data_IF_580220023160
#
_entry.id   IF_580220023160
#
_cell.length_a   1.000
_cell.length_b   1.000
_cell.length_c   1.000
_cell.angle_alpha   90.00
_cell.angle_beta   90.00
_cell.angle_gamma   90.00
#
_symmetry.space_group_name_H-M   'P 1'
#
loop_
_entity.id
_entity.type
_entity.pdbx_description
1 polymer ?
#
# COMPACT_ATOMS: atom_id res chain seq x y z
N UNK A 1 20.03 41.18 -39.90
CA UNK A 1 18.25 41.06 -39.51
C UNK A 1 18.92 39.91 -38.38
N UNK A 2 18.92 39.96 -37.33
CA UNK A 2 19.46 38.44 -35.80
C UNK A 2 18.06 37.29 -36.20
N UNK A 3 18.94 36.09 -36.18
CA UNK A 3 18.30 35.10 -35.78
C UNK A 3 17.52 34.97 -34.11
N UNK A 4 15.91 34.99 -33.96
CA UNK A 4 15.71 35.22 -32.80
C UNK A 4 15.63 33.39 -32.14
N UNK A 5 16.61 32.81 -30.85
CA UNK A 5 16.76 31.91 -30.38
C UNK A 5 15.25 32.14 -29.31
N UNK A 6 14.84 31.49 -29.58
CA UNK A 6 13.33 31.16 -28.87
C UNK A 6 13.41 29.77 -28.10
N UNK A 7 14.34 30.43 -26.64
CA UNK A 7 14.58 29.63 -25.77
C UNK A 7 13.30 28.56 -25.11
N UNK A 8 13.05 27.60 -25.77
CA UNK A 8 11.95 26.71 -25.00
C UNK A 8 12.38 26.17 -23.56
N UNK A 9 11.57 26.38 -22.34
CA UNK A 9 11.75 26.59 -21.33
C UNK A 9 11.80 24.49 -21.12
N UNK A 10 13.30 24.27 -20.56
CA UNK A 10 13.39 22.80 -20.12
C UNK A 10 12.29 22.67 -19.30
N UNK A 11 11.14 21.83 -19.97
CA UNK A 11 10.63 21.14 -18.35
C UNK A 11 11.00 19.89 -18.36
N UNK A 12 12.21 20.25 -16.86
CA UNK A 12 12.84 19.13 -16.18
C UNK A 12 11.33 18.72 -15.28
N UNK A 13 11.05 17.12 -15.50
CA UNK A 13 10.28 16.25 -15.07
C UNK A 13 10.37 16.65 -13.71
N UNK A 14 10.04 16.90 -12.93
CA UNK A 14 10.05 16.63 -11.38
C UNK A 14 9.66 15.53 -11.06
N UNK A 15 10.72 14.99 -10.42
CA UNK A 15 10.53 13.34 -10.53
C UNK A 15 9.60 13.86 -8.99
N UNK A 16 8.26 13.81 -8.82
CA UNK A 16 7.72 13.33 -8.19
C UNK A 16 7.85 12.21 -7.07
N UNK A 17 8.58 12.42 -5.84
CA UNK A 17 9.49 11.67 -4.92
C UNK A 17 8.40 10.85 -4.23
N UNK A 18 7.71 9.70 -4.98
CA UNK A 18 6.79 8.91 -4.32
C UNK A 18 7.42 8.63 -3.15
N UNK A 19 6.43 8.67 -1.91
CA UNK A 19 6.96 8.17 -0.43
C UNK A 19 7.00 6.86 -0.71
N UNK A 20 6.94 5.96 -1.42
CA UNK A 20 6.94 4.41 -1.61
C UNK A 20 8.02 4.52 -2.60
N UNK A 21 8.98 3.33 -2.08
CA UNK A 21 10.09 3.35 -2.91
C UNK A 21 10.00 2.34 -3.71
N UNK A 22 9.20 1.50 -3.82
CA UNK A 22 9.01 -0.68 -4.28
C UNK A 22 6.85 -0.43 -3.37
N UNK A 23 6.27 -1.41 -4.05
CA UNK A 23 4.86 -1.48 -3.89
C UNK A 23 4.32 -0.25 -3.88
N UNK A 24 4.28 0.30 -5.01
CA UNK A 24 3.92 1.95 -5.36
C UNK A 24 1.97 1.57 -5.41
N UNK A 25 1.47 0.55 -6.52
CA UNK A 25 0.17 0.34 -6.27
C UNK A 25 -0.58 0.12 -5.29
N UNK A 26 0.16 -0.85 -4.54
CA UNK A 26 -0.76 -1.42 -3.32
C UNK A 26 -0.82 -0.30 -2.34
N UNK A 27 0.83 0.02 -2.05
CA UNK A 27 0.91 1.49 -1.10
C UNK A 27 -0.47 2.64 -0.96
N UNK A 28 -0.62 3.13 -2.29
CA UNK A 28 -1.84 4.21 -2.85
C UNK A 28 -3.20 3.43 -2.80
N UNK A 29 -3.40 2.09 -2.58
CA UNK A 29 -4.56 1.75 -2.70
C UNK A 29 -4.80 1.76 -1.18
N UNK A 30 -4.42 1.67 -0.59
CA UNK A 30 -4.44 1.18 0.97
C UNK A 30 -4.49 2.58 1.56
N UNK A 31 -3.77 3.68 1.14
CA UNK A 31 -3.62 4.59 1.44
C UNK A 31 -5.12 5.43 0.93
N UNK A 32 -6.05 5.39 -0.08
CA UNK A 32 -6.97 5.95 -0.10
C UNK A 32 -8.09 5.00 0.50
N UNK A 33 -7.90 3.87 0.69
CA UNK A 33 -8.85 2.95 1.93
C UNK A 33 -8.92 3.82 2.94
N UNK A 34 -7.77 3.69 3.88
CA UNK A 34 -7.19 4.94 4.54
C UNK A 34 -7.60 6.14 4.39
N UNK A 35 -7.86 6.62 3.83
CA UNK A 35 -7.89 8.17 4.07
C UNK A 35 -9.78 8.53 3.66
N UNK A 36 -10.71 7.53 3.16
CA UNK A 36 -11.68 7.60 3.00
C UNK A 36 -12.55 6.57 3.87
N UNK A 37 -12.24 5.74 4.92
CA UNK A 37 -12.75 5.45 6.10
C UNK A 37 -12.45 6.32 7.30
N UNK A 38 -10.99 7.28 6.97
CA UNK A 38 -11.25 8.66 8.29
C UNK A 38 -11.99 9.60 7.89
N UNK A 39 -12.38 9.95 7.03
CA UNK A 39 -13.42 10.52 6.21
C UNK A 39 -14.70 10.42 6.76
N UNK A 40 -15.00 8.69 7.33
CA UNK A 40 -16.77 8.83 7.53
C UNK A 40 -16.80 8.44 8.69
N UNK A 41 -15.10 8.05 9.67
CA UNK A 41 -15.09 7.86 10.96
C UNK A 41 -15.76 8.62 12.21
N UNK A 42 -15.70 9.43 11.68
CA UNK A 42 -16.13 10.97 12.36
C UNK A 42 -17.44 11.06 12.86
N UNK A 43 -18.38 10.60 11.52
CA UNK A 43 -19.78 11.01 11.55
C UNK A 43 -19.98 9.28 11.96
N UNK A 44 -19.62 8.49 11.83
CA UNK A 44 -20.10 7.27 12.52
C UNK A 44 -19.70 7.32 13.90
N UNK A 45 -19.28 7.58 14.32
CA UNK A 45 -18.99 7.54 15.83
C UNK A 45 -19.66 8.87 16.49
N UNK A 46 -20.36 9.73 15.70
CA UNK A 46 -21.53 11.11 15.58
C UNK A 46 -22.63 10.37 16.14
N UNK A 47 -22.93 8.86 15.45
CA UNK A 47 -24.31 8.25 15.45
C UNK A 47 -24.42 7.49 16.51
N UNK A 48 -23.16 7.61 17.62
CA UNK A 48 -23.44 6.64 19.01
C UNK A 48 -23.98 5.30 18.66
N UNK A 49 -23.10 4.70 17.96
CA UNK A 49 -23.54 3.18 18.05
C UNK A 49 -23.74 2.34 19.54
N UNK A 50 -24.75 2.52 20.28
CA UNK A 50 -25.58 1.97 21.03
C UNK A 50 -25.57 0.21 21.39
N UNK A 51 -24.69 -0.58 20.74
CA UNK A 51 -25.22 -2.25 20.63
C UNK A 51 -23.43 -2.46 20.81
N UNK A 52 -23.42 -3.25 21.52
CA UNK A 52 -21.91 -4.00 21.77
C UNK A 52 -21.05 -4.09 20.55
N UNK A 53 -22.08 -4.92 19.68
CA UNK A 53 -21.51 -5.32 18.44
C UNK A 53 -20.85 -4.15 17.62
N UNK A 54 -21.70 -3.08 17.39
CA UNK A 54 -20.96 -1.74 16.81
C UNK A 54 -20.35 -1.09 16.91
N UNK A 55 -19.69 -1.04 18.65
CA UNK A 55 -18.78 -0.49 19.44
C UNK A 55 -17.82 -1.20 19.50
N UNK A 56 -17.66 -2.68 19.45
CA UNK A 56 -16.47 -3.87 19.43
C UNK A 56 -16.25 -3.31 17.43
N UNK A 57 -17.04 -3.14 17.04
CA UNK A 57 -16.60 -3.45 15.24
C UNK A 57 -15.99 -1.87 15.43
N UNK A 58 -16.61 -0.76 15.72
CA UNK A 58 -15.60 0.67 15.80
C UNK A 58 -14.60 0.54 16.73
N UNK A 59 -14.16 0.15 17.65
CA UNK A 59 -13.01 -0.32 18.15
C UNK A 59 -12.34 -1.05 17.39
N UNK A 60 -12.87 -2.09 16.44
CA UNK A 60 -11.71 -2.83 16.09
C UNK A 60 -10.85 -1.88 14.53
N UNK A 61 -12.17 -1.42 13.92
CA UNK A 61 -11.65 -0.47 12.99
C UNK A 61 -10.78 0.50 12.80
N UNK A 62 -11.37 1.49 13.95
CA UNK A 62 -9.82 2.10 14.87
C UNK A 62 -8.10 1.05 14.83
N UNK A 63 -8.34 0.22 15.60
CA UNK A 63 -6.81 -0.86 15.30
C UNK A 63 -6.60 -0.81 14.09
N UNK A 64 -7.55 -1.62 13.24
CA UNK A 64 -7.06 -1.79 12.01
C UNK A 64 -6.64 -0.59 10.94
N UNK A 65 -7.22 0.38 11.10
CA UNK A 65 -6.31 2.11 10.95
C UNK A 65 -4.86 2.22 11.04
N UNK A 66 -4.59 2.01 12.74
CA UNK A 66 -3.69 1.71 12.98
C UNK A 66 -2.17 1.02 12.07
N UNK A 67 -2.92 -0.49 12.17
CA UNK A 67 -2.47 -1.17 12.06
C UNK A 67 -2.07 -0.84 9.84
N UNK A 68 -2.77 -0.39 9.29
CA UNK A 68 -2.99 0.25 7.68
C UNK A 68 -1.68 1.29 7.81
N UNK A 69 -1.78 1.94 8.56
CA UNK A 69 -0.94 3.18 9.05
C UNK A 69 1.14 3.00 8.65
N UNK A 70 0.62 1.74 9.95
CA UNK A 70 1.99 1.29 10.16
C UNK A 70 2.20 0.48 9.07
N UNK A 71 1.36 0.01 8.08
CA UNK A 71 2.39 -0.90 6.77
C UNK A 71 2.25 0.09 5.79
N UNK A 72 1.84 1.56 6.11
CA UNK A 72 2.12 2.50 4.98
C UNK A 72 3.94 2.93 5.81
N UNK A 73 3.89 3.58 6.56
CA UNK A 73 4.81 3.94 7.00
C UNK A 73 6.27 2.78 6.90
N UNK A 74 6.14 1.84 7.35
CA UNK A 74 7.28 0.53 7.05
C UNK A 74 7.28 0.77 5.52
N UNK A 75 6.43 0.45 4.42
CA UNK A 75 6.96 0.59 3.12
C UNK A 75 7.38 2.15 2.60
N UNK A 76 7.40 3.25 3.75
CA UNK A 76 8.15 4.40 3.03
C UNK A 76 9.61 4.71 3.95
N UNK A 77 9.56 4.24 4.99
CA UNK A 77 10.88 3.62 5.60
C UNK A 77 12.00 2.44 5.75
N UNK A 78 11.57 1.64 5.17
CA UNK A 78 12.46 0.83 5.22
C UNK A 78 13.17 0.79 3.67
N UNK A 79 14.26 -0.03 3.74
CA UNK A 79 15.23 0.30 3.04
C UNK A 79 14.88 -0.81 1.31
N UNK A 80 14.93 -0.46 0.20
CA UNK A 80 14.13 -1.25 -1.17
C UNK A 80 14.13 -2.28 -1.28
N UNK A 81 15.89 -2.86 -0.98
CA UNK A 81 16.42 -4.52 -0.61
C UNK A 81 15.66 -5.01 0.09
N UNK A 82 14.74 -4.51 1.47
CA UNK A 82 14.17 -5.01 2.60
C UNK A 82 12.77 -5.19 1.52
N UNK A 83 12.03 -4.29 1.21
CA UNK A 83 10.74 -4.23 0.77
C UNK A 83 10.75 -5.17 -0.18
N UNK A 84 11.50 -4.84 -1.40
CA UNK A 84 11.41 -6.32 -2.11
C UNK A 84 11.57 -7.94 -1.54
N UNK A 85 12.44 -8.44 -0.96
CA UNK A 85 12.71 -9.61 -0.28
C UNK A 85 11.26 -9.93 0.57
N UNK A 86 10.62 -8.78 1.40
CA UNK A 86 9.73 -8.99 2.33
C UNK A 86 8.05 -8.77 1.66
N UNK A 87 8.09 -8.57 -0.19
CA UNK A 87 6.83 -7.95 -0.87
C UNK A 87 5.58 -9.04 -0.39
N UNK A 88 5.96 -10.17 -0.25
CA UNK A 88 5.15 -11.15 -0.70
C UNK A 88 4.50 -11.39 1.14
N UNK A 89 5.06 -10.89 1.94
CA UNK A 89 4.57 -10.71 3.75
C UNK A 89 3.76 -9.38 3.57
N UNK A 90 4.03 -8.18 3.02
CA UNK A 90 3.66 -7.11 2.42
C UNK A 90 2.44 -6.96 1.91
N UNK A 91 2.40 -7.76 1.31
CA UNK A 91 0.52 -8.35 0.32
C UNK A 91 -0.10 -8.98 1.04
N UNK A 92 0.24 -9.80 1.75
CA UNK A 92 -0.58 -10.75 2.88
C UNK A 92 -1.00 -9.70 3.88
N UNK A 93 -0.31 -8.89 4.44
CA UNK A 93 -0.67 -7.92 5.42
C UNK A 93 -1.61 -6.90 5.21
N UNK A 94 -1.55 -6.16 3.67
CA UNK A 94 -2.62 -5.62 3.17
C UNK A 94 -3.47 -6.14 2.81
N UNK A 95 -3.60 -7.34 1.83
CA UNK A 95 -5.05 -8.39 2.35
C UNK A 95 -5.70 -8.59 3.32
N UNK A 96 -5.00 -8.59 4.64
CA UNK A 96 -5.62 -8.55 5.71
C UNK A 96 -5.69 -7.62 6.37
N UNK A 97 -5.47 -6.56 5.73
CA UNK A 97 -6.37 -5.23 6.73
C UNK A 97 -7.33 -4.80 5.56
N UNK A 98 -7.32 -5.24 4.31
CA UNK A 98 -8.82 -4.92 3.77
C UNK A 98 -9.94 -5.37 4.15
N UNK A 99 -9.46 -6.84 4.35
CA UNK A 99 -10.49 -7.76 4.35
C UNK A 99 -10.70 -7.40 6.22
N UNK A 100 -10.31 -6.87 6.91
CA UNK A 100 -10.65 -6.38 8.05
C UNK A 100 -11.76 -4.97 8.17
N UNK A 101 -11.01 -4.26 7.07
CA UNK A 101 -11.90 -2.95 6.65
C UNK A 101 -13.53 -3.44 6.18
N UNK A 102 -13.42 -4.67 5.59
CA UNK A 102 -14.46 -4.88 4.73
C UNK A 102 -15.86 -5.79 5.82
N UNK A 103 -14.56 -6.48 6.57
CA UNK A 103 -15.83 -7.05 7.89
C UNK A 103 -16.31 -6.07 8.69
N UNK A 104 -15.38 -4.80 9.19
CA UNK A 104 -16.01 -4.14 10.54
C UNK A 104 -17.13 -3.24 10.03
N UNK A 105 -16.75 -2.75 8.57
CA UNK A 105 -17.20 -1.37 7.80
C UNK A 105 -19.07 -2.49 7.93
N UNK A 106 -19.37 -3.81 7.22
CA UNK A 106 -20.32 -4.06 6.71
C UNK A 106 -21.32 -4.68 8.45
N UNK A 107 -20.27 -4.80 9.82
CA UNK A 107 -20.73 -4.51 10.97
C UNK A 107 -21.41 -3.09 11.36
N UNK A 108 -20.93 -2.34 11.42
CA UNK A 108 -21.08 -1.00 11.41
C UNK A 108 -22.28 -0.28 10.47
N UNK A 109 -22.51 -0.71 9.06
CA UNK A 109 -23.42 -0.60 8.48
C UNK A 109 -24.79 -0.39 8.82
N UNK A 110 -25.03 -1.69 9.92
CA UNK A 110 -26.55 -1.84 10.50
C UNK A 110 -27.21 -0.72 11.43
N UNK A 111 -26.13 -0.30 11.43
CA UNK A 111 -25.80 0.51 13.14
C UNK A 111 -25.91 2.23 12.77
N UNK A 112 -26.08 2.96 11.37
CA UNK A 112 -26.07 3.90 11.49
C UNK A 112 -27.09 4.49 10.46
N UNK A 113 -27.58 5.75 10.40
CA UNK A 113 -28.23 6.61 9.71
C UNK A 113 -28.19 6.40 7.98
N UNK A 114 -29.28 5.92 7.83
CA UNK A 114 -29.40 6.10 5.66
C UNK A 114 -27.87 6.77 5.07
N UNK A 115 -27.73 7.98 5.46
CA UNK A 115 -27.05 8.79 4.57
C UNK A 115 -25.25 8.30 5.15
N UNK A 116 -25.55 7.36 6.47
CA UNK A 116 -23.37 6.71 6.08
C UNK A 116 -23.82 5.70 5.75
N UNK A 117 -24.73 4.95 5.18
CA UNK A 117 -24.62 3.42 4.78
C UNK A 117 -24.42 3.40 3.40
N UNK A 118 -24.64 4.50 2.81
CA UNK A 118 -24.56 4.57 0.71
C UNK A 118 -22.88 4.83 1.09
N UNK A 119 -22.27 5.93 2.28
CA UNK A 119 -20.72 5.98 1.99
C UNK A 119 -20.07 4.99 2.31
N UNK A 120 -20.63 3.80 3.00
CA UNK A 120 -19.89 2.53 3.48
C UNK A 120 -20.30 2.10 2.71
N UNK A 121 -21.32 1.36 2.15
CA UNK A 121 -21.44 0.40 0.51
C UNK A 121 -20.44 0.58 -0.56
N UNK A 122 -20.50 2.38 -0.76
CA UNK A 122 -18.99 2.71 -1.67
C UNK A 122 -18.04 1.84 -1.63
N UNK A 123 -17.25 2.07 0.00
CA UNK A 123 -16.33 2.04 0.21
C UNK A 123 -16.04 0.64 0.18
N UNK A 124 -17.44 -0.09 0.96
CA UNK A 124 -17.19 -1.79 0.50
C UNK A 124 -17.16 -2.82 -0.63
N UNK A 125 -18.01 -2.24 -1.47
CA UNK A 125 -17.79 -1.92 -2.90
C UNK A 125 -16.24 -2.33 -3.43
N UNK A 126 -15.76 -1.09 -3.36
CA UNK A 126 -14.47 -0.74 -3.71
C UNK A 126 -13.36 -1.62 -2.94
N UNK A 127 -13.16 -2.16 -1.97
CA UNK A 127 -12.45 -3.08 -1.07
C UNK A 127 -13.00 -3.86 -1.42
N UNK A 128 -13.81 -4.96 -2.02
CA UNK A 128 -14.15 -6.39 -2.58
C UNK A 128 -13.78 -6.42 -4.20
N UNK A 129 -13.74 -5.29 -4.75
CA UNK A 129 -13.20 -5.62 -6.46
C UNK A 129 -11.98 -4.71 -6.34
N UNK A 130 -11.10 -4.60 -4.96
CA UNK A 130 -9.41 -4.31 -5.15
C UNK A 130 -9.00 -5.29 -5.24
N UNK A 131 -8.28 -5.53 -5.97
CA UNK A 131 -7.43 -6.98 -5.91
C UNK A 131 -5.59 -6.05 -5.74
N UNK A 132 -5.04 -6.34 -4.04
CA UNK A 132 -3.90 -5.85 -4.55
C UNK A 132 -2.79 -7.06 -4.81
N UNK A 133 -1.68 -6.47 -6.01
CA UNK A 133 -0.96 -7.37 -6.87
C UNK A 133 0.86 -6.69 -6.53
N UNK A 134 1.56 -7.48 -6.55
CA UNK A 134 2.99 -6.61 -6.95
C UNK A 134 3.18 -6.90 -7.94
N UNK A 135 3.84 -5.72 -8.74
CA UNK A 135 4.44 -5.44 -9.86
C UNK A 135 5.32 -6.40 -10.81
N UNK A 136 4.79 -7.14 -12.12
CA UNK A 136 5.43 -8.10 -12.29
C UNK A 136 7.15 -7.88 -12.26
N UNK A 137 7.74 -6.91 -12.54
CA UNK A 137 9.30 -6.57 -12.43
C UNK A 137 9.87 -6.66 -10.75
N UNK A 138 8.96 -6.47 -9.89
CA UNK A 138 8.68 -6.63 -8.67
C UNK A 138 8.73 -7.96 -8.05
N UNK A 139 8.07 -8.90 -8.64
CA UNK A 139 8.44 -10.23 -7.98
C UNK A 139 9.31 -10.85 -8.59
N UNK A 140 9.86 -11.07 -10.12
CA UNK A 140 11.21 -11.18 -10.61
C UNK A 140 12.34 -10.62 -9.82
N UNK A 141 12.40 -9.40 -9.30
CA UNK A 141 13.39 -8.77 -9.20
C UNK A 141 13.63 -9.45 -7.42
N UNK A 142 12.39 -9.59 -6.67
CA UNK A 142 12.86 -10.47 -5.57
C UNK A 142 13.47 -11.84 -5.81
N UNK A 143 12.79 -12.81 -6.74
CA UNK A 143 12.90 -13.99 -7.31
C UNK A 143 14.57 -14.18 -7.13
N UNK A 144 15.29 -12.94 -8.15
CA UNK A 144 16.60 -13.36 -8.67
C UNK A 144 17.51 -13.03 -7.42
N UNK A 145 16.95 -11.86 -6.22
CA UNK A 145 17.64 -11.51 -5.32
C UNK A 145 17.65 -13.06 -3.74
N UNK A 146 16.15 -13.57 -3.92
CA UNK A 146 16.02 -14.66 -3.58
C UNK A 146 17.02 -15.78 -3.33
N UNK A 147 17.04 -15.68 -4.43
CA UNK A 147 18.26 -16.88 -5.54
C UNK A 147 20.00 -16.67 -5.06
N UNK A 148 20.20 -15.65 -4.96
CA UNK A 148 21.63 -14.77 -4.84
C UNK A 148 21.85 -15.08 -3.39
N UNK A 149 21.54 -14.42 -2.19
CA UNK A 149 21.09 -14.67 -1.02
C UNK A 149 21.60 -16.46 -0.79
N UNK A 150 20.45 -17.26 -1.12
CA UNK A 150 20.54 -18.85 -1.11
C UNK A 150 21.75 -19.02 -1.62
N UNK A 151 22.62 -18.62 -2.84
CA UNK A 151 24.04 -18.97 -3.57
C UNK A 151 25.27 -18.38 -2.71
N UNK A 152 24.86 -16.87 -1.83
CA UNK A 152 26.08 -17.14 -1.37
C UNK A 152 26.29 -17.92 -0.03
N UNK A 153 25.90 -18.65 0.36
CA UNK A 153 25.87 -19.29 1.10
C UNK A 153 26.53 -20.75 1.10
N UNK A 154 27.10 -21.17 -0.35
CA UNK A 154 26.91 -21.99 -1.15
C UNK A 154 28.06 -21.77 -2.28
N UNK A 155 29.60 -21.69 -1.33
CA UNK A 155 30.65 -21.20 -2.31
C UNK A 155 31.20 -21.52 -3.41
N UNK A 156 30.40 -20.36 -4.25
CA UNK A 156 30.58 -20.77 -5.86
C UNK A 156 31.00 -18.92 -6.48
N UNK A 157 31.60 -18.34 -6.42
CA UNK A 157 31.70 -17.18 -6.84
C UNK A 157 31.79 -17.28 -8.65
N UNK A 158 30.51 -17.04 -9.22
CA UNK A 158 30.36 -16.81 -10.43
C UNK A 158 29.22 -15.78 -10.37
N UNK A 159 29.33 -14.22 -10.70
CA UNK A 159 28.65 -13.44 -10.38
C UNK A 159 28.49 -12.99 -12.17
N UNK A 160 26.72 -13.35 -12.29
CA UNK A 160 26.10 -13.40 -13.99
C UNK A 160 25.53 -11.48 -13.53
N UNK A 161 25.65 -11.38 -14.91
CA UNK A 161 24.94 -10.04 -14.96
C UNK A 161 23.91 -9.62 -14.45
N UNK A 162 22.92 -10.71 -14.40
CA UNK A 162 21.15 -10.10 -13.64
C UNK A 162 21.41 -10.26 -12.67
N UNK A 163 22.09 -10.73 -11.75
CA UNK A 163 22.35 -10.67 -10.76
C UNK A 163 23.48 -9.24 -9.76
N UNK A 164 23.84 -8.84 -10.94
CA UNK A 164 24.52 -7.39 -10.66
C UNK A 164 23.47 -6.62 -10.77
N UNK A 165 22.70 -6.60 -12.10
CA UNK A 165 20.99 -5.90 -12.31
C UNK A 165 20.37 -5.83 -11.11
N UNK A 166 19.80 -6.88 -10.67
CA UNK A 166 18.98 -7.42 -9.56
C UNK A 166 19.59 -6.26 -8.18
N UNK A 167 20.73 -6.63 -7.69
CA UNK A 167 21.24 -5.70 -6.88
C UNK A 167 21.49 -3.73 -7.05
N UNK A 168 21.54 -3.47 -8.48
CA UNK A 168 21.46 -1.79 -8.50
C UNK A 168 20.28 -1.40 -8.70
N UNK A 169 18.88 -2.56 -8.94
CA UNK A 169 17.94 -1.75 -8.67
C UNK A 169 17.74 -1.62 -7.28
N UNK A 170 17.66 -2.49 -6.69
CA UNK A 170 17.71 -2.31 -5.23
C UNK A 170 18.89 -1.18 -4.15
N UNK A 171 19.81 -0.94 -4.45
CA UNK A 171 20.68 -0.52 -4.26
C UNK A 171 20.81 1.32 -4.17
N UNK A 172 20.01 1.80 -4.66
CA UNK A 172 19.71 3.20 -4.56
C UNK A 172 18.15 3.65 -3.88
#
# INVERSE_FOLDING_TARGET
MLPNNCSTPLEIPIPTSSKFKVHHSICIELQGFIDRILHIILSVESSRPNCTLAIQALCSLHFTLDKANLIIKHCSESSKLYLVITSHKILSRCEKVRNSFALYLTQIQNTVPISLVAEICTILHDLNHTKFSLEFEEDETRKILLSLLEKEFSDSVSMENAEVEAIQNVAL
#
